data_IF_984401840687
#
_entry.id   IF_984401840687
#
_cell.length_a   1.000
_cell.length_b   1.000
_cell.length_c   1.000
_cell.angle_alpha   90.00
_cell.angle_beta   90.00
_cell.angle_gamma   90.00
#
_symmetry.space_group_name_H-M   'P 1'
#
loop_
_entity.id
_entity.type
_entity.pdbx_description
1 polymer ?
#
# COMPACT_ATOMS: atom_id res chain seq x y z
N UNK A 1 9.00 21.96 -41.15
CA UNK A 1 8.73 20.96 -40.71
C UNK A 1 8.70 21.16 -39.19
N UNK A 2 6.90 21.49 -38.72
CA UNK A 2 7.06 22.06 -37.51
C UNK A 2 8.02 20.90 -36.33
N UNK A 3 8.50 21.58 -35.53
CA UNK A 3 9.09 21.19 -34.63
C UNK A 3 8.71 19.79 -33.54
N UNK A 4 7.75 18.73 -33.82
CA UNK A 4 7.33 18.31 -32.82
C UNK A 4 7.75 18.50 -31.25
N UNK A 5 6.47 18.74 -30.13
CA UNK A 5 6.88 19.01 -29.05
C UNK A 5 6.74 17.65 -28.40
N UNK A 6 8.16 17.35 -27.63
CA UNK A 6 8.76 16.17 -26.77
C UNK A 6 7.85 15.89 -25.71
N UNK A 7 6.99 17.42 -25.05
CA UNK A 7 6.45 16.74 -23.87
C UNK A 7 4.66 16.21 -24.25
N UNK A 8 4.03 16.43 -25.44
CA UNK A 8 2.73 15.79 -26.28
C UNK A 8 3.68 14.03 -26.53
N UNK A 9 4.67 13.95 -26.99
CA UNK A 9 5.23 12.05 -27.18
C UNK A 9 5.12 11.69 -25.46
N UNK A 10 5.53 12.42 -24.99
CA UNK A 10 5.53 11.88 -23.34
C UNK A 10 4.60 11.68 -22.88
N UNK A 11 3.51 12.62 -23.26
CA UNK A 11 1.97 12.58 -22.12
C UNK A 11 1.55 11.40 -23.46
N UNK A 12 1.62 11.29 -24.45
CA UNK A 12 0.90 10.04 -25.17
C UNK A 12 1.48 8.88 -24.56
N UNK A 13 2.54 8.56 -24.32
CA UNK A 13 3.63 7.48 -24.27
C UNK A 13 3.34 6.75 -22.35
N UNK A 14 2.82 8.15 -21.82
CA UNK A 14 2.87 7.38 -20.37
C UNK A 14 1.16 7.73 -20.37
N UNK A 15 0.33 9.20 -20.50
CA UNK A 15 -1.40 8.90 -20.37
C UNK A 15 -1.93 8.00 -21.10
N UNK A 16 -1.93 8.17 -22.28
CA UNK A 16 -1.85 7.76 -23.80
C UNK A 16 -2.18 6.12 -23.92
N UNK A 17 -1.36 6.08 -23.05
CA UNK A 17 -0.50 4.11 -23.32
C UNK A 17 0.08 4.04 -24.40
N UNK A 18 0.18 4.58 -25.67
CA UNK A 18 0.77 4.46 -26.48
C UNK A 18 2.32 3.88 -26.73
N UNK A 19 2.32 2.70 -27.59
CA UNK A 19 3.85 1.89 -27.46
C UNK A 19 4.47 2.39 -28.98
N UNK A 20 5.77 2.38 -28.80
CA UNK A 20 6.25 3.26 -29.48
C UNK A 20 6.25 2.44 -30.75
N UNK A 21 5.77 2.38 -31.14
CA UNK A 21 5.69 1.78 -32.51
C UNK A 21 4.12 2.66 -33.28
N UNK A 22 3.38 2.64 -32.57
CA UNK A 22 1.88 3.58 -33.00
C UNK A 22 2.68 5.18 -32.35
N UNK A 23 3.60 5.28 -31.20
CA UNK A 23 4.14 6.97 -31.41
C UNK A 23 4.97 7.48 -32.95
N UNK A 24 5.28 6.31 -33.42
CA UNK A 24 6.25 6.02 -34.28
C UNK A 24 5.70 6.80 -35.73
N UNK A 25 4.28 6.31 -35.69
CA UNK A 25 3.46 6.04 -36.88
C UNK A 25 2.78 7.62 -36.55
N UNK A 26 2.15 7.51 -35.55
CA UNK A 26 1.79 9.59 -35.21
C UNK A 26 2.12 10.46 -35.40
N UNK A 27 3.82 10.63 -35.09
CA UNK A 27 4.58 11.24 -35.57
C UNK A 27 5.70 11.28 -36.39
N UNK A 28 5.33 10.26 -37.38
CA UNK A 28 5.67 10.12 -38.48
C UNK A 28 7.28 10.17 -38.77
N UNK A 29 7.76 9.34 -37.45
CA UNK A 29 9.77 9.29 -36.87
C UNK A 29 9.36 7.99 -36.96
N UNK A 30 11.15 7.38 -37.11
CA UNK A 30 11.36 6.02 -36.71
C UNK A 30 11.28 5.95 -34.96
N UNK A 31 10.63 5.11 -34.09
CA UNK A 31 10.65 4.06 -33.54
C UNK A 31 12.05 4.68 -32.63
N UNK A 32 13.54 4.61 -33.20
CA UNK A 32 14.77 5.34 -32.51
C UNK A 32 14.80 6.17 -31.90
N UNK A 33 14.04 7.59 -32.91
CA UNK A 33 13.64 8.95 -32.80
C UNK A 33 13.13 8.67 -31.71
N UNK A 34 11.43 8.35 -31.20
CA UNK A 34 10.67 8.62 -30.41
C UNK A 34 11.55 7.87 -28.97
N UNK A 35 12.40 6.69 -28.78
CA UNK A 35 13.72 6.29 -27.54
C UNK A 35 14.05 7.19 -27.33
N UNK A 36 14.45 7.77 -28.06
CA UNK A 36 15.88 9.16 -27.61
C UNK A 36 14.54 10.33 -27.30
N UNK A 37 13.78 10.59 -27.88
CA UNK A 37 13.22 11.92 -26.95
C UNK A 37 12.37 11.28 -25.67
N UNK A 38 12.44 9.45 -25.93
CA UNK A 38 11.94 9.43 -24.17
C UNK A 38 13.38 9.14 -23.04
N UNK A 39 14.08 9.31 -23.47
CA UNK A 39 15.58 9.17 -22.72
C UNK A 39 15.98 10.48 -21.74
N UNK A 40 15.46 11.32 -23.03
CA UNK A 40 15.79 13.24 -22.24
C UNK A 40 14.89 13.29 -21.19
N UNK A 41 13.53 11.95 -20.78
CA UNK A 41 13.02 12.72 -19.75
C UNK A 41 13.74 13.06 -18.51
N UNK A 42 13.90 13.48 -17.70
CA UNK A 42 14.06 13.98 -16.23
C UNK A 42 13.28 14.59 -15.17
N UNK A 43 13.27 13.68 -14.17
CA UNK A 43 12.57 13.71 -12.80
C UNK A 43 12.98 14.79 -12.47
N UNK A 44 11.93 16.01 -11.86
CA UNK A 44 12.42 17.24 -11.19
C UNK A 44 11.02 16.88 -9.97
N UNK A 45 11.94 16.86 -8.67
CA UNK A 45 11.02 16.76 -7.36
C UNK A 45 10.36 17.93 -7.01
N UNK A 46 9.23 18.09 -7.53
CA UNK A 46 8.66 19.74 -6.97
C UNK A 46 8.59 19.17 -5.11
N UNK A 47 8.72 20.19 -4.46
CA UNK A 47 8.50 20.00 -3.23
C UNK A 47 6.90 21.07 -2.57
N UNK A 48 6.17 20.55 -2.22
CA UNK A 48 4.96 21.27 -1.83
C UNK A 48 5.32 22.56 -0.88
N UNK A 49 4.36 23.37 -1.13
CA UNK A 49 4.51 24.81 -0.54
C UNK A 49 3.69 24.52 1.08
N UNK A 50 2.71 23.86 1.09
CA UNK A 50 2.14 23.31 2.00
C UNK A 50 2.73 22.20 2.52
N UNK A 51 3.47 22.50 4.09
CA UNK A 51 4.08 21.31 5.05
C UNK A 51 3.14 20.33 6.31
N UNK A 52 2.04 21.02 6.26
CA UNK A 52 0.99 19.98 6.82
C UNK A 52 0.57 19.31 6.58
N UNK A 53 1.08 17.32 6.92
CA UNK A 53 0.23 16.43 6.06
C UNK A 53 0.03 15.67 7.11
N UNK A 54 -0.50 14.34 6.41
CA UNK A 54 -1.03 13.61 6.71
C UNK A 54 -0.63 12.70 5.64
N UNK A 55 -0.21 11.46 6.16
CA UNK A 55 0.86 10.85 5.12
C UNK A 55 0.52 9.40 5.21
N UNK A 56 0.16 9.04 3.89
CA UNK A 56 0.08 7.20 3.23
C UNK A 56 1.54 7.05 2.68
N UNK A 57 1.80 5.34 2.98
CA UNK A 57 2.76 5.11 3.34
C UNK A 57 3.06 3.62 2.51
N UNK A 58 2.88 3.02 1.61
CA UNK A 58 3.00 2.07 1.38
C UNK A 58 4.39 1.61 0.06
N UNK A 59 4.58 -0.11 0.15
CA UNK A 59 5.61 -0.15 -1.27
C UNK A 59 4.86 -1.42 -2.18
N UNK A 60 5.19 -1.10 -3.91
CA UNK A 60 4.52 -1.56 -4.70
C UNK A 60 5.25 -2.56 -5.37
N UNK A 61 5.45 -4.29 -5.96
CA UNK A 61 6.40 -4.63 -6.91
C UNK A 61 5.93 -4.62 -7.96
N UNK A 62 6.62 -4.68 -8.72
CA UNK A 62 7.38 -5.59 -10.20
C UNK A 62 8.10 -7.09 -10.25
N UNK A 63 7.63 -7.80 -10.21
CA UNK A 63 8.57 -9.02 -9.80
C UNK A 63 9.42 -8.85 -8.17
N UNK A 64 10.78 -9.98 -7.98
CA UNK A 64 10.95 -9.73 -6.98
C UNK A 64 11.87 -9.29 -6.25
N UNK A 65 12.66 -8.04 -6.81
CA UNK A 65 13.64 -7.27 -6.70
C UNK A 65 13.51 -5.66 -7.00
N UNK A 66 12.80 -5.52 -7.48
CA UNK A 66 11.86 -4.14 -8.07
C UNK A 66 10.82 -3.65 -7.51
N UNK A 67 11.11 -2.83 -6.67
CA UNK A 67 10.32 -2.12 -6.07
C UNK A 67 9.86 -0.38 -6.00
N UNK A 68 8.59 -0.15 -5.83
CA UNK A 68 8.46 1.23 -5.49
C UNK A 68 7.85 1.68 -4.18
N UNK A 69 8.65 2.40 -3.12
CA UNK A 69 8.50 2.98 -1.76
C UNK A 69 7.97 4.00 -2.29
N UNK A 70 6.14 4.73 -1.65
CA UNK A 70 6.16 6.00 -2.02
C UNK A 70 5.32 6.05 -0.75
N UNK A 71 5.70 8.00 -0.53
CA UNK A 71 4.67 8.67 0.49
C UNK A 71 4.11 9.60 -0.21
N UNK A 72 2.67 9.74 0.65
CA UNK A 72 1.09 10.45 -0.10
C UNK A 72 1.10 11.50 1.09
N UNK A 73 0.88 12.31 0.41
CA UNK A 73 -0.33 13.25 1.16
C UNK A 73 -1.57 12.93 0.93
N UNK A 74 -1.99 12.41 2.50
CA UNK A 74 -3.24 12.30 2.27
C UNK A 74 -4.65 12.78 1.63
N UNK A 75 -4.18 14.50 1.92
CA UNK A 75 -5.61 15.53 1.83
C UNK A 75 -5.16 15.95 0.54
N UNK A 76 -4.32 16.09 0.05
CA UNK A 76 -3.86 16.89 -1.35
C UNK A 76 -3.55 15.70 -2.30
N UNK A 77 -3.74 14.57 -2.07
CA UNK A 77 -3.58 13.16 -2.79
C UNK A 77 -2.17 13.53 -3.47
N UNK A 78 -1.23 14.04 -3.31
CA UNK A 78 -0.07 14.14 -4.19
C UNK A 78 1.36 13.22 -3.77
N UNK A 79 2.37 12.83 -4.32
CA UNK A 79 2.95 12.33 -3.74
C UNK A 79 4.37 13.11 -3.36
N UNK A 80 4.85 12.95 -1.84
CA UNK A 80 5.78 13.59 -1.63
C UNK A 80 7.13 13.23 -1.20
N UNK A 81 7.42 12.06 -1.46
CA UNK A 81 8.97 10.75 -1.64
C UNK A 81 8.63 9.71 -2.08
N UNK A 82 9.42 9.15 -2.62
CA UNK A 82 9.38 8.07 -3.19
C UNK A 82 11.18 7.28 -3.54
N UNK A 83 11.38 5.96 -3.31
CA UNK A 83 12.59 5.20 -3.32
C UNK A 83 12.37 3.72 -3.55
N UNK A 84 13.03 3.51 -5.07
CA UNK A 84 13.04 2.66 -5.63
C UNK A 84 13.83 1.50 -4.48
N UNK A 85 12.94 0.30 -4.18
CA UNK A 85 13.72 -0.97 -3.19
C UNK A 85 13.75 -1.99 -3.39
N UNK A 86 14.40 -3.11 -3.89
CA UNK A 86 15.08 -4.11 -3.01
C UNK A 86 13.95 -5.17 -2.74
N UNK A 87 13.81 -4.81 -1.61
CA UNK A 87 13.16 -5.04 -0.94
C UNK A 87 12.54 -3.96 0.43
N UNK A 88 11.52 -4.27 0.79
CA UNK A 88 10.90 -3.29 1.71
C UNK A 88 11.39 -3.18 3.45
N UNK A 89 11.67 -2.59 3.64
CA UNK A 89 12.50 -2.14 5.26
C UNK A 89 11.88 -1.32 6.16
N UNK A 90 11.81 -1.31 7.53
CA UNK A 90 11.58 -0.20 8.24
C UNK A 90 12.39 1.02 7.93
N UNK A 91 13.82 0.58 7.91
CA UNK A 91 14.98 2.13 7.53
C UNK A 91 14.53 2.40 6.72
N UNK A 92 14.16 2.07 5.20
CA UNK A 92 13.92 2.88 4.35
C UNK A 92 12.39 3.61 4.60
N UNK A 93 11.11 3.23 4.63
CA UNK A 93 10.29 3.91 5.69
C UNK A 93 10.75 5.05 6.36
N UNK A 94 11.31 5.14 7.72
CA UNK A 94 12.03 6.04 8.25
C UNK A 94 13.07 7.33 7.74
N UNK A 95 13.85 6.54 6.46
CA UNK A 95 14.45 7.41 5.80
C UNK A 95 13.24 8.57 5.54
N UNK A 96 12.37 7.99 4.35
CA UNK A 96 11.67 8.98 4.04
C UNK A 96 11.02 9.41 4.69
N UNK A 97 10.40 9.36 6.26
CA UNK A 97 10.04 10.43 7.15
C UNK A 97 11.16 11.66 7.61
N UNK A 98 12.46 10.57 7.44
CA UNK A 98 13.73 11.54 7.77
C UNK A 98 13.46 12.87 7.03
N UNK A 99 13.29 12.65 5.56
CA UNK A 99 13.59 13.68 4.18
C UNK A 99 12.25 14.72 4.61
N UNK A 100 11.44 14.14 4.68
CA UNK A 100 10.20 14.95 4.48
C UNK A 100 10.56 16.31 5.71
N UNK A 101 10.69 15.71 7.58
CA UNK A 101 11.28 16.06 8.15
C UNK A 101 12.46 17.33 8.37
N UNK A 102 13.66 17.18 7.50
CA UNK A 102 14.67 17.92 7.33
C UNK A 102 14.16 18.92 5.82
N UNK A 103 13.23 18.86 5.14
CA UNK A 103 12.18 19.69 3.73
C UNK A 103 11.09 20.51 5.01
N UNK A 104 10.91 20.31 6.14
CA UNK A 104 10.27 21.29 6.98
C UNK A 104 8.52 20.68 7.29
N UNK A 105 8.29 20.00 6.49
CA UNK A 105 6.81 18.85 6.59
C UNK A 105 6.98 18.66 8.48
N UNK A 106 5.57 19.09 8.46
CA UNK A 106 4.51 18.44 9.91
C UNK A 106 3.93 17.37 9.37
N UNK A 107 4.37 16.09 10.39
CA UNK A 107 3.59 14.78 9.75
C UNK A 107 2.76 14.95 10.87
N UNK A 108 0.69 14.70 10.76
CA UNK A 108 0.04 14.63 12.15
C UNK A 108 -0.43 13.61 12.24
N UNK A 109 -0.31 12.66 11.07
CA UNK A 109 -0.87 11.43 10.99
C UNK A 109 -0.31 10.43 9.81
N UNK A 110 -0.12 9.09 10.13
CA UNK A 110 0.60 8.00 9.30
C UNK A 110 -0.34 6.84 8.60
N UNK A 111 -0.58 6.37 7.66
CA UNK A 111 -1.08 5.66 7.32
C UNK A 111 -0.61 4.59 7.31
N UNK A 112 -0.66 3.13 7.64
CA UNK A 112 0.41 1.88 6.90
C UNK A 112 -0.20 1.05 6.71
N UNK A 113 0.07 -0.05 5.71
CA UNK A 113 -0.16 -1.42 5.49
C UNK A 113 -0.25 -2.46 6.43
N UNK A 114 0.28 -2.20 7.48
CA UNK A 114 0.62 -3.28 8.68
C UNK A 114 2.04 -4.28 9.26
N UNK A 115 3.19 -3.71 8.30
CA UNK A 115 4.09 -4.19 8.34
C UNK A 115 4.87 -4.38 9.79
N UNK A 116 5.37 -5.39 10.29
CA UNK A 116 5.47 -5.39 11.90
C UNK A 116 6.60 -5.03 11.81
N UNK A 117 5.97 -3.97 12.76
CA UNK A 117 7.51 -3.02 13.96
C UNK A 117 7.68 -1.61 13.48
N UNK A 118 6.74 -1.57 11.65
CA UNK A 118 6.59 0.33 11.56
C UNK A 118 5.71 0.65 12.00
N UNK A 119 4.31 0.54 13.06
CA UNK A 119 3.76 1.39 13.94
C UNK A 119 4.70 1.78 15.00
N UNK A 120 5.52 1.29 15.90
CA UNK A 120 6.27 1.54 16.74
C UNK A 120 7.29 1.81 16.76
N UNK A 121 7.94 1.69 15.01
CA UNK A 121 8.94 3.26 14.91
C UNK A 121 8.60 4.82 14.01
N UNK A 122 7.57 4.43 14.41
CA UNK A 122 6.67 6.04 13.87
C UNK A 122 6.46 6.16 15.19
N UNK A 123 6.32 6.07 16.12
CA UNK A 123 5.72 7.07 17.30
C UNK A 123 7.31 7.98 17.33
N UNK A 124 6.63 9.21 17.49
CA UNK A 124 5.43 9.96 18.49
C UNK A 124 3.99 9.92 17.65
N UNK A 125 4.25 9.64 16.29
CA UNK A 125 2.80 9.81 15.25
C UNK A 125 1.88 9.32 15.31
N UNK A 126 0.41 10.14 15.37
CA UNK A 126 -1.03 8.58 15.37
C UNK A 126 -0.52 7.54 14.38
N UNK A 127 -0.67 6.45 14.22
CA UNK A 127 -0.99 6.04 13.18
C UNK A 127 -1.46 4.87 13.27
N UNK A 128 -2.46 5.10 11.95
CA UNK A 128 -3.45 4.63 11.28
C UNK A 128 -3.35 2.98 10.38
N UNK A 129 -3.53 1.56 10.83
CA UNK A 129 -3.54 0.48 9.96
C UNK A 129 -4.65 0.48 9.30
N UNK A 130 -3.56 0.31 7.47
CA UNK A 130 -5.11 0.41 7.12
C UNK A 130 -6.03 -0.60 7.25
N UNK A 131 -7.58 -0.37 7.19
CA UNK A 131 -8.09 -1.32 7.10
C UNK A 131 -8.75 -2.67 6.54
N UNK A 132 -8.45 -2.00 5.15
CA UNK A 132 -9.01 -2.75 3.68
C UNK A 132 -7.92 -3.84 3.81
N UNK A 133 -6.65 -3.69 4.18
CA UNK A 133 -5.18 -4.77 4.33
C UNK A 133 -5.31 -5.42 5.64
N UNK A 134 -5.65 -5.12 6.52
CA UNK A 134 -6.53 -5.79 7.52
C UNK A 134 -7.17 -6.81 7.34
N UNK A 135 -8.21 -6.79 7.18
CA UNK A 135 -9.19 -7.63 5.85
C UNK A 135 -8.41 -8.75 4.65
N UNK A 136 -8.08 -8.27 3.98
CA UNK A 136 -7.13 -8.65 3.26
C UNK A 136 -6.17 -9.95 3.80
N UNK A 137 -5.53 -9.36 5.19
CA UNK A 137 -4.93 -10.31 5.51
C UNK A 137 -5.58 -11.03 6.61
N UNK A 138 -6.78 -11.14 7.19
CA UNK A 138 -7.66 -12.20 7.63
C UNK A 138 -8.00 -13.06 6.57
N UNK A 139 -8.73 -12.53 5.60
CA UNK A 139 -8.80 -13.41 4.05
C UNK A 139 -7.74 -14.03 4.04
N UNK A 140 -6.30 -14.03 3.83
CA UNK A 140 -5.55 -14.85 3.72
C UNK A 140 -4.94 -16.01 4.45
N UNK A 141 -5.34 -15.57 5.81
CA UNK A 141 -5.53 -16.95 6.58
C UNK A 141 -6.75 -17.83 6.58
N UNK A 142 -7.94 -17.52 6.33
CA UNK A 142 -9.24 -18.09 6.38
C UNK A 142 -9.39 -18.12 4.58
N UNK A 143 -8.69 -18.08 3.82
CA UNK A 143 -9.27 -18.34 2.61
C UNK A 143 -10.28 -17.23 2.15
N UNK A 144 -11.20 -17.26 0.84
CA UNK A 144 -12.03 -16.73 0.31
C UNK A 144 -13.57 -17.63 0.96
N UNK A 145 -13.71 -18.45 0.84
CA UNK A 145 -14.60 -19.21 1.14
C UNK A 145 -14.21 -20.53 2.34
N UNK A 146 -14.26 -20.05 3.79
CA UNK A 146 -13.94 -21.38 4.67
C UNK A 146 -15.43 -21.87 5.13
N UNK A 147 -14.49 -22.91 5.04
CA UNK A 147 -15.76 -24.51 5.14
C UNK A 147 -16.28 -23.89 6.95
N UNK A 148 -15.55 -23.65 7.71
CA UNK A 148 -15.66 -23.56 8.97
C UNK A 148 -16.92 -22.10 9.66
N UNK A 149 -17.66 -22.34 10.29
CA UNK A 149 -18.64 -21.47 10.28
C UNK A 149 -17.90 -20.06 11.71
N UNK A 150 -17.10 -20.59 12.06
CA UNK A 150 -16.32 -19.35 13.15
C UNK A 150 -15.68 -18.82 11.67
N UNK A 151 -14.78 -19.17 10.90
CA UNK A 151 -14.07 -18.52 10.10
C UNK A 151 -14.62 -17.42 9.29
N UNK A 152 -16.08 -17.99 8.36
CA UNK A 152 -16.81 -17.39 7.69
C UNK A 152 -17.18 -15.94 8.23
N UNK A 153 -17.87 -16.46 10.06
CA UNK A 153 -18.04 -15.39 10.41
C UNK A 153 -17.32 -14.46 11.05
N UNK A 154 -15.68 -14.81 11.01
CA UNK A 154 -14.64 -13.70 11.55
C UNK A 154 -14.61 -12.87 9.71
N UNK A 155 -14.58 -13.67 8.80
CA UNK A 155 -14.71 -12.81 7.83
C UNK A 155 -15.68 -12.05 7.55
N UNK A 156 -16.91 -12.59 7.83
CA UNK A 156 -18.05 -11.37 7.21
C UNK A 156 -17.88 -9.95 8.48
N UNK A 157 -17.59 -10.42 9.44
CA UNK A 157 -17.37 -9.20 10.49
C UNK A 157 -15.93 -8.31 10.26
N UNK A 158 -14.94 -8.61 9.36
CA UNK A 158 -13.94 -7.84 9.55
C UNK A 158 -14.44 -7.34 7.87
N UNK A 159 -15.47 -7.59 7.30
CA UNK A 159 -15.79 -6.96 6.17
C UNK A 159 -16.46 -5.50 6.63
N UNK A 160 -17.38 -6.24 7.88
CA UNK A 160 -17.52 -4.66 8.38
C UNK A 160 -16.85 -3.41 8.75
N UNK A 161 -15.91 -3.56 9.03
CA UNK A 161 -14.52 -2.83 9.25
C UNK A 161 -14.69 -1.85 9.04
N UNK A 162 -15.30 -1.18 7.90
CA UNK A 162 -15.21 0.02 7.52
C UNK A 162 -16.19 1.18 7.37
N UNK A 163 -17.41 0.41 8.25
CA UNK A 163 -18.97 0.82 7.97
C UNK A 163 -19.40 0.72 9.79
N UNK A 164 -18.43 0.36 10.65
CA UNK A 164 -18.90 -0.13 12.05
C UNK A 164 -17.90 0.71 13.17
N UNK A 165 -18.37 1.76 13.75
CA UNK A 165 -17.88 2.21 14.64
C UNK A 165 -16.94 1.62 15.49
N UNK A 166 -15.70 1.76 16.29
CA UNK A 166 -14.68 1.35 17.34
C UNK A 166 -15.53 0.49 18.56
N UNK A 167 -16.21 1.31 19.09
CA UNK A 167 -17.35 0.30 19.95
C UNK A 167 -17.72 -0.66 19.67
N UNK A 168 -19.19 -0.67 19.05
CA UNK A 168 -19.41 -1.76 17.88
C UNK A 168 -18.85 -3.27 17.10
N UNK A 169 -18.04 -2.49 16.56
CA UNK A 169 -16.54 -3.42 16.12
C UNK A 169 -16.38 -4.17 17.17
N UNK A 170 -15.73 -3.67 18.52
CA UNK A 170 -14.85 -4.24 19.17
C UNK A 170 -15.94 -5.11 20.00
N UNK A 171 -17.60 -4.97 20.25
CA UNK A 171 -18.57 -5.50 21.05
C UNK A 171 -18.98 -6.53 19.64
N UNK A 172 -19.03 -6.69 18.80
CA UNK A 172 -19.09 -7.46 17.85
C UNK A 172 -17.84 -8.96 17.54
N UNK A 173 -16.91 -8.13 17.63
CA UNK A 173 -15.69 -9.04 18.07
C UNK A 173 -15.45 -10.06 18.91
N UNK A 174 -16.15 -9.22 20.07
CA UNK A 174 -15.89 -9.99 21.45
C UNK A 174 -16.97 -11.04 21.24
N UNK A 175 -18.48 -11.09 21.22
CA UNK A 175 -19.09 -11.90 21.06
C UNK A 175 -19.12 -12.78 20.29
N UNK A 176 -18.63 -12.58 19.01
CA UNK A 176 -17.51 -13.82 17.90
C UNK A 176 -16.97 -15.15 18.65
N UNK A 177 -15.89 -13.91 19.14
CA UNK A 177 -14.71 -14.84 20.18
C UNK A 177 -15.24 -15.50 21.41
N UNK A 178 -16.78 -15.09 22.06
CA UNK A 178 -16.81 -15.62 23.20
C UNK A 178 -17.66 -16.83 22.66
N UNK A 179 -18.36 -16.81 21.74
CA UNK A 179 -19.07 -18.00 20.81
C UNK A 179 -17.92 -18.97 20.34
N UNK A 180 -16.75 -18.53 20.07
CA UNK A 180 -15.99 -19.78 19.28
C UNK A 180 -14.74 -19.78 19.89
N UNK A 181 -14.31 -19.80 21.04
CA UNK A 181 -13.07 -19.62 21.83
C UNK A 181 -13.28 -20.77 21.75
N UNK A 182 -13.40 -21.99 22.12
CA UNK A 182 -12.82 -23.11 22.23
C UNK A 182 -12.38 -23.72 20.63
N UNK A 183 -12.74 -23.49 19.53
CA UNK A 183 -12.83 -23.88 18.33
C UNK A 183 -11.23 -23.13 17.99
N UNK A 184 -11.19 -21.40 18.85
CA UNK A 184 -10.26 -20.70 18.51
C UNK A 184 -8.63 -21.34 19.35
N UNK A 185 -9.35 -21.92 20.49
CA UNK A 185 -7.91 -22.13 21.52
C UNK A 185 -8.02 -23.96 21.80
N UNK A 186 -8.53 -24.87 20.47
CA UNK A 186 -8.57 -26.22 20.89
C UNK A 186 -7.26 -26.37 20.31
N UNK A 187 -6.86 -27.97 20.93
CA UNK A 187 -5.38 -28.19 20.65
C UNK A 187 -5.56 -29.53 20.02
N UNK A 188 -4.12 -30.03 19.29
CA UNK A 188 -4.16 -31.31 19.17
C UNK A 188 -3.81 -32.10 20.00
N UNK A 189 -5.11 -33.05 20.00
CA UNK A 189 -4.87 -34.30 21.05
C UNK A 189 -4.40 -35.34 20.53
N UNK A 190 -2.84 -35.65 20.01
CA UNK A 190 -2.87 -36.89 19.91
C UNK A 190 -1.37 -37.27 20.54
N UNK A 191 -1.05 -37.93 21.04
CA UNK A 191 -0.14 -38.91 22.23
C UNK A 191 0.89 -38.75 21.39
N UNK A 192 1.30 -38.65 20.11
CA UNK A 192 2.40 -38.77 19.20
C UNK A 192 2.98 -38.14 19.54
N UNK A 193 2.71 -36.99 19.72
CA UNK A 193 3.38 -35.57 19.67
C UNK A 193 4.02 -34.71 20.40
N UNK A 194 5.18 -35.04 20.85
CA UNK A 194 6.07 -35.34 21.79
C UNK A 194 6.79 -33.55 22.44
N UNK A 195 6.16 -33.04 21.73
CA UNK A 195 6.22 -31.10 22.48
C UNK A 195 5.30 -31.00 23.71
N UNK A 196 6.44 -30.20 24.60
CA UNK A 196 5.79 -29.69 26.06
C UNK A 196 4.38 -29.26 25.39
N UNK A 197 3.87 -28.60 24.65
CA UNK A 197 2.84 -27.84 24.31
C UNK A 197 2.58 -28.32 22.92
N UNK A 198 1.33 -28.86 22.75
CA UNK A 198 0.69 -29.36 21.50
C UNK A 198 0.50 -28.16 20.52
N UNK A 199 0.43 -28.07 19.41
CA UNK A 199 0.35 -27.34 17.94
C UNK A 199 -1.83 -26.78 18.16
N UNK A 200 -2.27 -25.68 18.06
CA UNK A 200 -3.21 -25.30 17.77
C UNK A 200 -3.92 -26.20 16.49
N UNK A 201 -5.29 -26.82 16.94
CA UNK A 201 -5.58 -27.40 15.81
C UNK A 201 -6.43 -26.92 14.52
N UNK A 202 -6.55 -25.56 15.23
CA UNK A 202 -6.51 -24.59 13.35
C UNK A 202 -6.00 -23.02 13.93
N UNK A 203 -4.79 -23.64 13.35
CA UNK A 203 -3.61 -22.45 13.45
C UNK A 203 -4.00 -21.34 12.64
N UNK A 204 -4.56 -21.68 11.82
CA UNK A 204 -5.05 -20.15 10.45
C UNK A 204 -6.08 -19.63 11.27
N UNK A 205 -7.16 -19.95 11.77
CA UNK A 205 -8.28 -19.44 12.39
C UNK A 205 -7.81 -18.10 13.75
N UNK A 206 -6.87 -18.92 14.67
CA UNK A 206 -6.17 -18.33 15.48
C UNK A 206 -5.46 -17.25 15.45
N UNK A 207 -4.53 -17.02 14.06
CA UNK A 207 -3.88 -16.20 13.73
C UNK A 207 -4.57 -14.82 12.93
N UNK A 208 -5.93 -15.70 12.54
CA UNK A 208 -6.50 -14.58 11.91
C UNK A 208 -7.37 -13.37 13.20
N UNK A 209 -7.78 -14.01 13.92
CA UNK A 209 -8.09 -13.87 15.54
C UNK A 209 -7.05 -12.74 15.83
N UNK A 210 -5.77 -13.34 16.28
CA UNK A 210 -4.88 -12.92 16.90
C UNK A 210 -4.51 -11.53 15.83
N UNK A 211 -4.31 -11.83 14.48
CA UNK A 211 -3.82 -10.20 13.65
C UNK A 211 -5.34 -9.09 14.18
N UNK A 212 -6.42 -9.58 14.47
CA UNK A 212 -7.58 -8.13 14.30
C UNK A 212 -6.96 -7.97 15.87
N UNK A 213 -7.09 -8.61 16.95
CA UNK A 213 -6.69 -8.54 18.69
C UNK A 213 -5.70 -7.59 18.66
N UNK A 214 -4.63 -7.82 17.83
CA UNK A 214 -3.54 -7.23 18.04
C UNK A 214 -3.24 -5.65 17.63
N UNK A 215 -3.92 -5.46 16.35
CA UNK A 215 -4.03 -4.38 15.26
C UNK A 215 -5.09 -3.70 15.58
N UNK A 216 -6.09 -3.83 16.70
CA UNK A 216 -7.21 -3.37 17.17
C UNK A 216 -7.12 -1.82 17.51
N UNK A 217 -5.99 -1.69 18.01
CA UNK A 217 -6.07 -0.10 18.91
C UNK A 217 -5.38 0.90 17.75
N UNK A 218 -4.64 0.20 16.61
CA UNK A 218 -4.63 1.28 15.47
C UNK A 218 -5.68 0.92 14.06
N UNK A 219 -6.59 0.35 14.17
CA UNK A 219 -7.43 0.31 13.55
C UNK A 219 -8.79 1.27 13.05
N UNK A 220 -8.86 2.14 14.05
CA UNK A 220 -9.58 3.48 14.44
C UNK A 220 -8.83 4.75 15.11
N UNK A 221 -7.37 4.81 14.64
CA UNK A 221 -6.99 5.50 15.01
C UNK A 221 -7.16 6.99 14.33
N UNK A 222 -7.99 7.15 13.18
CA UNK A 222 -8.64 7.99 12.28
C UNK A 222 -9.79 8.36 13.29
N UNK A 223 -10.49 7.70 13.98
CA UNK A 223 -12.04 7.96 14.67
C UNK A 223 -11.11 8.08 15.95
N UNK A 224 -10.20 8.02 16.79
CA UNK A 224 -9.23 8.74 18.21
C UNK A 224 -9.25 10.37 17.52
N UNK A 225 -8.92 10.85 16.20
CA UNK A 225 -8.42 11.59 15.86
C UNK A 225 -9.08 12.54 14.60
N UNK A 226 -10.16 12.33 14.82
CA UNK A 226 -10.99 13.28 14.06
C UNK A 226 -10.42 14.43 12.78
N UNK A 227 -10.37 15.13 13.66
CA UNK A 227 -9.88 17.02 13.47
C UNK A 227 -8.15 16.93 12.61
N UNK A 228 -7.85 15.18 12.53
CA UNK A 228 -6.73 15.38 11.46
C UNK A 228 -6.29 15.03 10.19
N UNK A 229 -7.84 14.15 9.65
CA UNK A 229 -8.08 13.73 8.41
C UNK A 229 -7.62 12.77 8.00
N UNK A 230 -6.85 12.03 8.70
CA UNK A 230 -6.88 10.81 8.83
C UNK A 230 -7.22 9.91 8.20
N UNK A 231 -7.15 8.86 6.98
CA UNK A 231 -8.28 8.12 6.12
C UNK A 231 -7.99 6.83 6.73
N UNK A 232 -9.26 5.70 6.61
CA UNK A 232 -9.24 4.66 7.41
C UNK A 232 -8.22 3.55 6.65
N UNK A 233 -7.81 4.15 5.17
CA UNK A 233 -7.36 3.17 3.93
C UNK A 233 -6.48 3.46 3.61
N UNK A 234 -5.32 2.77 3.19
CA UNK A 234 -4.44 3.08 1.70
C UNK A 234 -4.85 3.43 0.31
N UNK A 235 -5.99 3.23 0.45
CA UNK A 235 -6.86 2.80 -0.98
C UNK A 235 -6.23 4.49 -1.87
N UNK A 236 -5.82 5.49 -1.54
CA UNK A 236 -5.46 6.69 -2.51
C UNK A 236 -3.99 6.16 -3.04
N UNK A 237 -3.46 5.79 -2.60
CA UNK A 237 -1.66 5.38 -2.91
C UNK A 237 -1.84 3.87 -3.47
N UNK A 238 -2.43 3.13 -3.35
CA UNK A 238 -3.11 1.77 -4.16
C UNK A 238 -3.60 2.08 -5.55
N UNK A 239 -4.76 3.31 -5.34
CA UNK A 239 -5.03 3.84 -6.81
C UNK A 239 -3.58 4.06 -7.46
N UNK A 240 -3.14 5.12 -7.34
CA UNK A 240 -1.89 5.43 -7.88
C UNK A 240 -0.90 4.01 -8.53
N UNK A 241 -0.61 3.42 -7.47
CA UNK A 241 0.16 1.55 -7.92
C UNK A 241 -0.56 0.84 -9.19
N UNK A 242 -1.86 1.10 -8.99
CA UNK A 242 -2.84 -0.01 -9.99
C UNK A 242 -2.47 0.70 -10.89
N UNK A 243 -3.21 2.04 -11.32
CA UNK A 243 -3.17 2.62 -12.49
C UNK A 243 -1.33 2.82 -13.02
N UNK A 244 -0.79 2.98 -12.18
CA UNK A 244 1.11 2.83 -12.78
C UNK A 244 1.34 1.48 -13.64
N UNK A 245 0.87 0.12 -12.14
CA UNK A 245 0.83 -0.71 -13.28
C UNK A 245 0.36 -1.16 -14.48
N UNK A 246 -0.75 -0.63 -14.93
CA UNK A 246 -1.35 -0.68 -15.61
C UNK A 246 -0.62 -0.16 -16.85
N UNK A 247 -0.17 1.24 -16.37
CA UNK A 247 0.33 1.79 -17.76
C UNK A 247 1.61 0.66 -18.42
N UNK A 248 2.62 0.48 -17.20
CA UNK A 248 3.75 -0.51 -17.26
C UNK A 248 3.15 -1.55 -18.13
N UNK A 249 2.54 -2.27 -18.13
CA UNK A 249 2.03 -3.18 -18.88
C UNK A 249 2.05 -3.07 -20.38
N UNK A 250 1.50 -2.03 -20.78
CA UNK A 250 1.58 -2.35 -22.21
C UNK A 250 2.83 -1.64 -22.28
N UNK A 251 4.05 -1.16 -21.64
CA UNK A 251 5.59 -1.21 -22.33
C UNK A 251 6.20 -2.07 -21.81
N UNK A 252 5.59 -3.37 -22.33
CA UNK A 252 6.73 -4.71 -22.01
C UNK A 252 7.94 -4.56 -22.92
N UNK A 253 8.96 -5.02 -22.06
CA UNK A 253 10.06 -5.65 -23.17
C UNK A 253 10.92 -4.50 -22.90
N UNK A 254 10.70 -3.49 -21.95
CA UNK A 254 11.43 -2.27 -21.43
C UNK A 254 12.57 -2.64 -20.44
N UNK A 255 13.81 -2.02 -20.53
CA UNK A 255 14.77 -2.77 -19.42
C UNK A 255 14.47 -1.41 -18.09
N UNK A 256 15.16 -2.07 -17.23
CA UNK A 256 14.94 -1.64 -15.96
C UNK A 256 14.98 -0.17 -15.38
N UNK A 257 16.08 0.50 -16.14
CA UNK A 257 16.27 2.15 -15.89
C UNK A 257 14.98 2.46 -16.69
N UNK A 258 14.69 2.51 -17.98
CA UNK A 258 13.61 2.80 -18.93
C UNK A 258 12.43 2.92 -18.11
N UNK A 259 12.39 2.03 -17.38
CA UNK A 259 10.88 1.51 -16.61
C UNK A 259 10.50 2.70 -15.58
N UNK A 260 12.00 2.98 -14.79
CA UNK A 260 12.15 3.75 -13.56
C UNK A 260 11.94 5.24 -13.77
N UNK A 261 12.47 5.24 -15.24
CA UNK A 261 12.68 6.77 -15.75
C UNK A 261 10.74 7.32 -15.97
N UNK A 262 9.81 6.51 -16.82
CA UNK A 262 8.55 6.46 -16.81
C UNK A 262 7.87 6.56 -15.53
N UNK A 263 8.26 6.01 -14.47
CA UNK A 263 7.52 5.90 -13.30
C UNK A 263 7.99 7.17 -13.16
N UNK A 264 9.27 7.48 -13.19
CA UNK A 264 9.58 8.98 -11.72
C UNK A 264 8.56 10.28 -13.11
N UNK A 265 8.93 10.15 -13.90
CA UNK A 265 8.04 11.20 -14.90
C UNK A 265 6.26 10.78 -14.77
N UNK A 266 5.65 9.77 -14.20
CA UNK A 266 4.27 9.35 -13.70
C UNK A 266 4.14 10.05 -12.65
N UNK A 267 5.11 9.77 -11.90
CA UNK A 267 4.59 10.53 -10.05
C UNK A 267 5.24 11.37 -10.15
N UNK A 268 5.80 12.49 -11.49
CA UNK A 268 6.30 14.06 -11.47
C UNK A 268 4.63 14.89 -11.58
N UNK A 269 3.80 14.15 -12.33
CA UNK A 269 2.44 14.41 -12.54
C UNK A 269 1.56 14.36 -11.37
N UNK A 270 2.24 13.69 -10.44
CA UNK A 270 1.45 13.57 -8.69
C UNK A 270 1.66 13.94 -7.75
N UNK A 271 3.05 14.50 -7.86
CA UNK A 271 3.73 15.83 -7.01
C UNK A 271 3.25 16.87 -6.87
#
# INVERSE_FOLDING_TARGET
>A
MERRDKSEVITDYIEGKQTLSQLSEKYGVSVRTISRDLEGMRYIRKISKDKSVVIQMDTTYWGRNFGLMAIKDALRKKILWHKYVAHETIADYLEGVKWLKDNGFMIYGVVIDGMRGLAQALRPYPVQLCQFHQMLTVRRYLTREPDLEASRELLDLVKTMARTDKESFASLFKKWYDKHKDIVNERVSDKRIKKKTPPYMRPRLRSAYLSVKRNMPLLWTFYDNPNLGIPNTNNGLEGIFSDLKTKLRVHSGITKEHRKKLIDEYLTRHY
#
